data_IF_643342914943
#
_entry.id   IF_643342914943
#
_cell.length_a   1.000
_cell.length_b   1.000
_cell.length_c   1.000
_cell.angle_alpha   90.00
_cell.angle_beta   90.00
_cell.angle_gamma   90.00
#
_symmetry.space_group_name_H-M   'P 1'
#
loop_
_entity.id
_entity.type
_entity.pdbx_description
1 polymer ?
#
# COMPACT_ATOMS: atom_id res chain seq x y z
N UNK A 1 4.82 -5.45 -7.31
CA UNK A 1 3.42 -4.58 -6.06
C UNK A 1 4.65 -4.54 -4.83
N UNK A 2 3.84 -3.11 -4.63
CA UNK A 2 5.24 -2.22 -3.86
C UNK A 2 4.10 -2.55 -2.43
N UNK A 3 4.99 -2.60 -1.25
CA UNK A 3 4.23 -2.79 0.22
C UNK A 3 4.89 -1.76 1.38
N UNK A 4 4.11 -1.39 2.06
CA UNK A 4 4.68 -0.76 3.56
C UNK A 4 5.11 -1.36 4.39
N UNK A 5 6.31 -1.71 4.70
CA UNK A 5 6.43 -2.49 5.96
C UNK A 5 6.89 -1.45 7.35
N UNK A 6 6.55 -0.01 7.53
CA UNK A 6 6.77 0.23 8.18
C UNK A 6 5.31 0.06 9.45
N UNK A 7 5.72 -0.47 10.57
CA UNK A 7 4.28 -0.28 11.10
C UNK A 7 3.63 0.73 11.68
N UNK A 8 4.03 1.71 11.63
CA UNK A 8 2.70 3.38 11.40
C UNK A 8 1.85 3.93 10.92
N UNK A 9 2.15 2.78 9.67
CA UNK A 9 0.97 2.90 8.65
C UNK A 9 -0.52 2.44 9.03
N UNK A 10 -0.02 1.56 10.53
CA UNK A 10 -1.37 0.52 11.01
C UNK A 10 -2.35 1.77 11.61
N UNK A 11 -1.24 2.81 12.08
CA UNK A 11 -2.26 3.89 13.22
C UNK A 11 -3.17 4.73 12.28
N UNK A 12 -2.66 5.20 11.16
CA UNK A 12 -2.93 6.14 9.73
C UNK A 12 -3.86 5.31 8.64
N UNK A 13 -3.95 4.17 8.89
CA UNK A 13 -5.33 3.45 7.81
C UNK A 13 -6.44 2.85 8.74
N UNK A 14 -7.64 3.01 7.81
CA UNK A 14 -8.92 1.96 8.34
C UNK A 14 -8.84 0.91 7.13
N UNK A 15 -9.06 -0.47 8.18
CA UNK A 15 -9.01 -1.76 6.57
C UNK A 15 -10.68 -2.36 6.79
N UNK A 16 -11.13 -2.42 5.98
CA UNK A 16 -12.72 -2.98 5.44
C UNK A 16 -12.19 -4.16 4.60
N UNK A 17 -12.59 -5.66 5.59
CA UNK A 17 -12.91 -6.69 4.74
C UNK A 17 -14.02 -6.77 4.25
N UNK A 18 -14.07 -7.16 2.79
CA UNK A 18 -15.13 -7.07 2.24
C UNK A 18 -15.75 -8.19 1.87
N UNK A 19 -17.25 -8.01 2.02
CA UNK A 19 -17.98 -9.34 2.14
C UNK A 19 -18.08 -10.98 1.02
N UNK A 20 -17.04 -10.39 0.00
CA UNK A 20 -16.50 -11.30 -1.29
C UNK A 20 -14.95 -10.71 -1.66
N UNK A 21 -14.25 -11.63 -1.09
CA UNK A 21 -13.03 -11.85 -1.42
C UNK A 21 -13.16 -12.43 -3.30
N UNK A 22 -12.68 -12.11 -4.11
CA UNK A 22 -12.52 -12.57 -5.40
C UNK A 22 -10.91 -13.14 -4.96
N UNK A 23 -10.34 -14.16 -4.93
CA UNK A 23 -9.48 -15.05 -4.92
C UNK A 23 -9.18 -15.76 -5.91
N UNK A 24 -8.33 -15.10 -6.62
CA UNK A 24 -8.44 -15.52 -8.03
C UNK A 24 -7.41 -16.66 -8.18
N UNK A 25 -6.20 -17.01 -7.72
CA UNK A 25 -5.54 -17.95 -7.43
C UNK A 25 -5.24 -18.54 -6.14
N UNK A 26 -5.34 -19.40 -5.37
CA UNK A 26 -5.21 -19.61 -3.70
C UNK A 26 -3.25 -20.14 -3.84
N UNK A 27 -2.74 -20.30 -4.91
CA UNK A 27 -1.49 -20.63 -5.04
C UNK A 27 -0.45 -19.64 -5.51
N UNK A 28 -1.23 -18.17 -5.71
CA UNK A 28 -0.38 -16.99 -5.88
C UNK A 28 0.74 -16.39 -4.35
N UNK A 29 1.49 -16.00 -4.81
CA UNK A 29 2.71 -15.73 -3.71
C UNK A 29 1.95 -14.80 -2.71
N UNK A 30 1.04 -13.49 -3.26
CA UNK A 30 0.37 -13.08 -2.52
C UNK A 30 -1.09 -12.42 -2.82
N UNK A 31 -2.20 -12.49 -2.45
CA UNK A 31 -3.52 -12.17 -2.47
C UNK A 31 -4.18 -11.28 -1.54
N UNK A 32 -5.19 -10.42 -2.56
CA UNK A 32 -5.60 -9.30 -1.72
C UNK A 32 -7.25 -9.56 -0.47
N UNK A 33 -6.67 -9.25 0.48
CA UNK A 33 -7.44 -9.84 1.85
C UNK A 33 -8.74 -9.24 1.93
N UNK A 34 -8.23 -7.52 2.45
CA UNK A 34 -9.20 -6.56 2.73
C UNK A 34 -8.86 -5.24 1.78
N UNK A 35 -9.67 -4.19 2.10
CA UNK A 35 -9.71 -2.88 1.47
C UNK A 35 -9.02 -1.73 2.55
N UNK A 36 -8.42 -0.89 2.17
CA UNK A 36 -7.65 0.77 3.08
C UNK A 36 -7.82 1.79 2.63
N UNK A 37 -8.83 2.15 3.63
CA UNK A 37 -9.05 3.79 4.10
C UNK A 37 -8.06 4.40 4.59
N UNK A 38 -8.32 6.01 4.50
CA UNK A 38 -7.73 6.82 5.68
C UNK A 38 -8.41 6.62 6.44
N UNK A 39 -8.02 6.60 7.69
CA UNK A 39 -8.67 6.62 9.13
C UNK A 39 -9.47 7.78 9.49
N UNK A 40 -8.46 8.99 9.13
CA UNK A 40 -9.60 10.35 9.55
C UNK A 40 -10.94 10.52 8.46
N UNK A 41 -11.02 10.38 7.36
CA UNK A 41 -11.61 10.23 6.70
C UNK A 41 -12.54 9.14 5.45
N UNK A 42 -12.51 8.04 5.95
CA UNK A 42 -12.58 7.30 5.39
C UNK A 42 -14.47 7.09 5.99
N UNK A 43 -15.26 6.56 4.57
CA UNK A 43 -16.39 6.87 4.66
C UNK A 43 -17.30 5.65 3.95
N UNK A 44 -16.33 4.14 3.82
CA UNK A 44 -16.75 3.10 2.67
C UNK A 44 -16.67 3.39 1.32
N UNK A 45 -16.01 4.33 0.64
CA UNK A 45 -15.90 4.22 -0.71
C UNK A 45 -14.82 4.92 -0.75
N UNK A 46 -13.43 5.03 -0.21
CA UNK A 46 -12.46 5.95 -0.80
C UNK A 46 -11.49 5.07 -1.04
N UNK A 47 -11.05 3.75 -1.72
CA UNK A 47 -10.28 3.07 -1.35
C UNK A 47 -9.13 3.43 -1.62
N UNK A 48 -8.38 3.61 -0.97
CA UNK A 48 -6.88 4.26 -0.77
C UNK A 48 -5.81 3.35 -1.24
N UNK A 49 -6.38 1.82 -0.84
CA UNK A 49 -5.24 0.72 -0.78
C UNK A 49 -5.84 -0.53 -0.45
N UNK A 50 -5.19 -1.82 -0.10
CA UNK A 50 -5.32 -2.55 0.09
C UNK A 50 -4.73 -3.37 0.99
N UNK A 51 -4.95 -4.26 1.72
CA UNK A 51 -4.00 -5.46 2.60
C UNK A 51 -3.89 -6.85 1.33
N UNK A 52 -2.72 -7.20 1.71
CA UNK A 52 -2.15 -8.33 1.00
C UNK A 52 -1.87 -9.46 2.09
N UNK A 53 -2.11 -10.59 1.92
CA UNK A 53 -1.20 -11.84 2.67
C UNK A 53 -0.36 -12.02 1.44
N UNK A 54 0.79 -12.26 2.22
CA UNK A 54 2.05 -12.64 1.39
C UNK A 54 2.90 -13.81 2.44
N UNK A 55 2.61 -14.71 2.01
CA UNK A 55 2.72 -16.24 2.92
C UNK A 55 2.05 -16.00 4.54
N UNK A 56 2.49 -15.84 5.59
CA UNK A 56 2.23 -15.25 6.84
C UNK A 56 2.18 -13.90 7.43
N UNK A 57 2.40 -13.33 6.75
CA UNK A 57 2.17 -11.76 6.66
C UNK A 57 0.81 -11.29 5.75
N UNK A 58 0.59 -9.68 6.72
CA UNK A 58 0.21 -8.83 6.16
C UNK A 58 0.57 -7.67 5.91
N UNK A 59 0.82 -6.95 4.57
CA UNK A 59 1.18 -5.86 4.41
C UNK A 59 0.12 -5.03 3.68
N UNK A 60 0.22 -3.65 3.87
CA UNK A 60 -0.66 -2.58 3.44
C UNK A 60 0.26 -2.07 2.23
N UNK A 61 -0.77 -2.40 0.88
CA UNK A 61 0.05 -2.08 -0.72
C UNK A 61 -1.28 -0.43 -0.54
N UNK A 62 -0.67 0.83 -0.57
CA UNK A 62 -1.12 1.54 -0.99
C UNK A 62 -1.34 2.49 -2.30
N UNK A 63 -2.16 2.47 -3.08
CA UNK A 63 -2.41 3.23 -4.75
C UNK A 63 -1.87 4.24 -4.43
N UNK A 64 -0.64 4.49 -5.25
CA UNK A 64 -0.21 6.00 -5.86
C UNK A 64 -1.04 6.92 -6.64
N UNK A 65 -2.15 6.60 -7.02
CA UNK A 65 -2.88 7.66 -7.64
C UNK A 65 -4.27 8.00 -6.40
N UNK A 66 -4.13 7.82 -5.32
CA UNK A 66 -4.88 7.85 -3.95
C UNK A 66 -3.61 9.15 -3.29
N UNK A 67 -2.51 9.02 -3.34
CA UNK A 67 -1.63 9.72 -2.68
C UNK A 67 -0.86 10.92 -3.54
N UNK A 68 -0.57 11.75 -2.52
CA UNK A 68 -0.02 12.91 -2.46
C UNK A 68 2.20 12.82 -2.00
N UNK A 69 3.21 13.01 -2.59
CA UNK A 69 4.42 12.75 -2.23
C UNK A 69 4.54 14.16 -1.40
N UNK A 70 4.89 14.32 -0.19
CA UNK A 70 5.95 15.34 0.23
C UNK A 70 7.15 15.32 0.17
N UNK A 71 8.23 16.17 -0.68
CA UNK A 71 9.24 16.60 -1.24
C UNK A 71 9.81 17.21 0.57
N UNK A 72 11.03 16.28 1.03
CA UNK A 72 11.34 16.62 2.24
C UNK A 72 12.12 17.83 2.54
N UNK A 73 12.63 18.45 1.18
CA UNK A 73 13.38 19.57 1.32
C UNK A 73 12.56 20.77 0.96
N UNK A 74 11.44 21.06 0.26
CA UNK A 74 11.03 21.73 0.01
C UNK A 74 9.29 22.06 0.65
N UNK A 75 9.33 20.84 1.34
CA UNK A 75 7.66 20.31 1.75
C UNK A 75 6.25 20.54 0.78
N UNK A 76 7.08 20.71 -0.67
CA UNK A 76 5.81 20.61 -1.68
C UNK A 76 5.07 19.52 -1.57
N UNK A 77 3.97 19.35 -2.14
CA UNK A 77 3.12 18.07 -2.62
C UNK A 77 3.10 17.93 -3.96
N UNK A 78 3.73 16.53 -4.18
CA UNK A 78 3.90 16.48 -5.41
C UNK A 78 2.78 15.03 -5.82
N UNK A 79 1.98 15.27 -7.38
CA UNK A 79 1.48 14.13 -7.94
C UNK A 79 1.81 13.44 -8.42
N UNK A 80 1.94 12.17 -8.18
CA UNK A 80 3.02 10.95 -9.20
C UNK A 80 1.79 10.32 -9.82
N UNK A 81 0.61 10.11 -9.76
CA UNK A 81 -0.49 9.09 -10.18
C UNK A 81 0.26 8.58 -11.57
N UNK A 82 0.66 9.62 -12.48
CA UNK A 82 1.05 8.83 -14.09
C UNK A 82 2.05 8.41 -14.21
N UNK A 83 3.22 8.22 -13.17
CA UNK A 83 4.45 7.70 -13.09
C UNK A 83 4.44 6.59 -12.28
N UNK A 84 3.83 6.37 -11.59
CA UNK A 84 3.09 4.76 -10.90
C UNK A 84 4.70 4.69 -10.04
N UNK A 85 4.47 3.40 -9.09
CA UNK A 85 5.32 3.36 -8.16
C UNK A 85 6.74 3.05 -8.74
N UNK A 86 6.79 2.71 -9.95
CA UNK A 86 8.33 2.30 -11.17
C UNK A 86 9.11 3.67 -11.16
N UNK A 87 8.13 4.75 -11.46
CA UNK A 87 8.68 5.96 -11.37
C UNK A 87 9.19 6.76 -10.26
N UNK A 88 8.62 6.66 -9.27
CA UNK A 88 9.18 7.44 -8.28
C UNK A 88 10.26 6.74 -7.58
N UNK A 89 10.12 5.15 -7.67
CA UNK A 89 11.68 4.80 -7.66
C UNK A 89 12.44 4.83 -7.90
N UNK A 90 14.20 4.98 -7.10
CA UNK A 90 15.21 5.69 -8.15
C UNK A 90 15.11 7.29 -8.18
N UNK A 91 13.80 7.43 -8.52
CA UNK A 91 14.45 9.23 -8.57
C UNK A 91 13.33 9.93 -7.65
N UNK A 92 12.40 9.84 -6.72
CA UNK A 92 12.32 10.32 -5.28
C UNK A 92 12.62 9.71 -4.26
N UNK A 93 12.39 8.51 -4.10
CA UNK A 93 12.73 7.64 -2.98
C UNK A 93 13.10 5.93 -3.48
N UNK A 94 13.86 5.76 -2.76
CA UNK A 94 14.51 4.30 -2.42
C UNK A 94 13.39 3.29 -2.18
N UNK A 95 13.04 2.03 -3.01
CA UNK A 95 12.04 1.30 -2.54
C UNK A 95 12.92 0.07 -2.81
N UNK A 96 13.35 -0.94 -1.49
CA UNK A 96 14.10 -1.48 -1.21
C UNK A 96 12.75 -3.07 -2.25
N UNK A 97 13.46 -3.95 -2.54
CA UNK A 97 13.15 -5.40 -2.47
C UNK A 97 12.52 -6.41 -1.10
N UNK A 98 11.55 -6.76 -1.35
CA UNK A 98 11.52 -7.81 0.00
C UNK A 98 11.70 -8.85 -0.43
N UNK A 99 12.94 -9.23 0.86
CA UNK A 99 13.92 -10.56 0.79
C UNK A 99 13.02 -11.36 1.87
N UNK A 100 12.33 -12.38 1.07
CA UNK A 100 11.53 -12.97 2.27
C UNK A 100 12.38 -13.82 3.39
N UNK A 101 12.85 -13.23 3.77
CA UNK A 101 13.97 -14.07 4.89
C UNK A 101 14.11 -12.55 5.98
N UNK A 102 13.44 -11.30 5.77
CA UNK A 102 13.47 -10.05 7.16
C UNK A 102 11.40 -10.09 7.34
N UNK A 103 11.07 -10.96 6.98
CA UNK A 103 9.58 -11.24 7.34
C UNK A 103 9.49 -11.72 9.08
N UNK A 104 10.37 -11.80 9.97
CA UNK A 104 10.49 -12.24 11.10
C UNK A 104 9.62 -11.58 12.53
#
# INVERSE_FOLDING_TARGET
MYYSTDPSIWDKISVEIPKKIKIGNLNSVGFPVANIGCKSCWNGTNVIGKIYRLSDCYLPYLRLNELRLKNSDTGELEDESKTGWDGVHMKKMYISKIQEIQMV
#
